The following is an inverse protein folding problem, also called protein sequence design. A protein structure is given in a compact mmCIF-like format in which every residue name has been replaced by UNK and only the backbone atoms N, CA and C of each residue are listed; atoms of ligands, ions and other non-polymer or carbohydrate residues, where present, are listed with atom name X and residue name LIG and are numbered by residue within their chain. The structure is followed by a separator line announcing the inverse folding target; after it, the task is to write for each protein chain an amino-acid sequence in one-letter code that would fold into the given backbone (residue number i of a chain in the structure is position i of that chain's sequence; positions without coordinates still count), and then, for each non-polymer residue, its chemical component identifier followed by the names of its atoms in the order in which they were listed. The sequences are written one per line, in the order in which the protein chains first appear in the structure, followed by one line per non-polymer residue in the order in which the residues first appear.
data_IF_260860755280
#
_entry.id   IF_260860755280
#
_cell.length_a   1.000
_cell.length_b   1.000
_cell.length_c   1.000
_cell.angle_alpha   90.00
_cell.angle_beta   90.00
_cell.angle_gamma   90.00
#
_symmetry.space_group_name_H-M   'P 1'
#
loop_
_entity.id
_entity.type
_entity.pdbx_description
1 polymer ?
#
# COMPACT_ATOMS: atom_id res chain seq x y z
N UNK A 1 -89.91 -14.66 1.00
CA UNK A 1 -88.52 -14.14 0.62
C UNK A 1 -87.81 -14.97 1.49
N UNK A 2 -87.27 -16.20 0.57
CA UNK A 2 -86.45 -16.66 1.08
C UNK A 2 -85.26 -16.78 0.91
N UNK A 3 -84.06 -16.22 2.19
CA UNK A 3 -82.85 -16.22 2.21
C UNK A 3 -82.01 -17.47 2.13
N UNK A 4 -81.24 -17.40 0.85
CA UNK A 4 -80.35 -18.36 0.62
C UNK A 4 -79.02 -18.23 1.09
N UNK A 5 -78.39 -19.53 1.94
CA UNK A 5 -77.70 -19.06 3.18
C UNK A 5 -76.21 -18.42 2.29
N UNK A 6 -75.86 -17.14 2.88
CA UNK A 6 -74.47 -16.93 2.47
C UNK A 6 -73.40 -18.11 2.93
N UNK A 7 -73.45 -19.03 3.04
CA UNK A 7 -72.53 -20.42 3.33
C UNK A 7 -71.10 -20.28 2.58
N UNK A 8 -71.05 -20.19 1.32
CA UNK A 8 -69.96 -19.94 0.38
C UNK A 8 -69.26 -19.01 0.22
N UNK A 9 -69.92 -17.60 0.46
CA UNK A 9 -69.13 -16.20 1.27
C UNK A 9 -68.48 -16.03 2.34
N UNK A 10 -69.15 -16.73 3.14
CA UNK A 10 -68.54 -16.64 4.74
C UNK A 10 -67.19 -17.75 4.66
N UNK A 11 -66.96 -18.83 4.20
CA UNK A 11 -65.75 -19.63 3.85
C UNK A 11 -64.55 -19.24 3.10
N UNK A 12 -64.77 -18.05 2.40
CA UNK A 12 -63.80 -17.10 2.01
C UNK A 12 -63.42 -16.10 2.03
N UNK A 13 -64.02 -15.32 2.89
CA UNK A 13 -64.28 -14.02 3.71
C UNK A 13 -62.95 -14.89 4.75
N UNK A 14 -63.17 -15.71 5.39
CA UNK A 14 -62.35 -16.56 6.82
C UNK A 14 -61.32 -17.12 5.50
N UNK A 15 -61.25 -17.87 5.11
CA UNK A 15 -59.75 -17.85 4.48
C UNK A 15 -59.17 -16.71 4.06
N UNK A 16 -59.58 -15.18 3.43
CA UNK A 16 -58.89 -14.68 3.42
C UNK A 16 -58.44 -13.71 4.29
N UNK A 17 -58.85 -14.05 5.27
CA UNK A 17 -58.50 -13.53 6.74
C UNK A 17 -57.35 -13.92 7.39
N UNK A 18 -57.52 -15.21 7.32
CA UNK A 18 -56.03 -16.55 7.57
C UNK A 18 -54.98 -16.06 6.85
N UNK A 19 -54.98 -15.78 4.98
CA UNK A 19 -53.91 -15.82 4.13
C UNK A 19 -53.47 -14.15 4.37
N UNK A 20 -54.23 -13.05 4.82
CA UNK A 20 -53.83 -12.02 5.22
C UNK A 20 -52.65 -12.38 6.89
N UNK A 21 -53.36 -12.80 7.96
CA UNK A 21 -52.52 -12.63 9.11
C UNK A 21 -51.34 -13.55 8.92
N UNK A 22 -51.29 -14.63 8.05
CA UNK A 22 -50.23 -15.53 8.12
C UNK A 22 -49.23 -14.95 7.07
N UNK A 23 -49.62 -13.82 6.15
CA UNK A 23 -49.02 -13.38 5.14
C UNK A 23 -47.87 -12.28 5.91
N UNK A 24 -48.80 -11.11 7.11
CA UNK A 24 -48.06 -10.25 7.80
C UNK A 24 -47.00 -10.93 9.14
N UNK A 25 -47.44 -12.22 9.35
CA UNK A 25 -46.78 -12.86 10.44
C UNK A 25 -45.85 -13.75 9.90
N UNK A 26 -45.48 -13.91 8.86
CA UNK A 26 -44.44 -14.52 7.64
C UNK A 26 -43.58 -13.10 7.63
N UNK A 27 -43.92 -11.85 7.53
CA UNK A 27 -43.47 -10.59 6.67
C UNK A 27 -42.71 -10.62 8.22
N UNK A 28 -43.38 -10.19 9.38
CA UNK A 28 -43.01 -9.72 10.63
C UNK A 28 -41.53 -10.39 11.01
N UNK A 29 -42.17 -12.43 11.08
CA UNK A 29 -40.99 -12.91 11.56
C UNK A 29 -39.76 -12.62 10.35
N UNK A 30 -39.92 -12.95 9.33
CA UNK A 30 -38.51 -13.11 8.12
C UNK A 30 -38.22 -11.66 8.05
N UNK A 31 -38.82 -10.67 8.58
CA UNK A 31 -37.82 -9.41 9.01
C UNK A 31 -36.80 -9.20 10.21
N UNK A 32 -37.61 -9.48 11.19
CA UNK A 32 -36.79 -10.28 12.75
C UNK A 32 -35.43 -11.01 12.26
N UNK A 33 -35.58 -12.27 11.55
CA UNK A 33 -34.59 -13.11 11.45
C UNK A 33 -33.86 -12.46 10.57
N UNK A 34 -33.92 -11.62 9.67
CA UNK A 34 -32.98 -11.17 8.88
C UNK A 34 -32.38 -9.49 9.37
N UNK A 35 -32.82 -9.27 10.29
CA UNK A 35 -32.31 -8.12 11.03
C UNK A 35 -31.65 -9.18 12.54
N UNK A 36 -32.15 -10.00 12.68
CA UNK A 36 -30.56 -10.76 13.73
C UNK A 36 -29.66 -11.45 12.68
N UNK A 37 -29.72 -11.65 11.95
CA UNK A 37 -28.48 -12.09 10.91
C UNK A 37 -27.53 -11.04 10.29
N UNK A 38 -28.01 -10.11 9.88
CA UNK A 38 -27.52 -9.12 10.05
C UNK A 38 -26.72 -8.60 10.85
N UNK A 39 -27.21 -8.60 12.06
CA UNK A 39 -26.75 -7.71 13.61
C UNK A 39 -25.85 -8.79 13.65
N UNK A 40 -25.74 -10.13 13.95
CA UNK A 40 -24.53 -10.88 14.15
C UNK A 40 -23.53 -11.12 13.07
N UNK A 41 -23.88 -11.42 11.58
CA UNK A 41 -22.99 -11.07 10.64
C UNK A 41 -21.93 -9.60 10.70
N UNK A 42 -23.13 -8.37 11.16
CA UNK A 42 -21.72 -6.83 11.53
C UNK A 42 -20.91 -7.56 12.86
N UNK A 43 -21.66 -7.87 13.83
CA UNK A 43 -20.63 -8.15 14.69
C UNK A 43 -19.65 -9.65 14.74
N UNK A 44 -20.06 -10.58 14.00
CA UNK A 44 -18.45 -11.32 13.13
C UNK A 44 -17.62 -10.26 12.45
N UNK A 45 -18.00 -9.79 11.60
CA UNK A 45 -17.53 -9.21 10.61
C UNK A 45 -16.41 -7.95 11.24
N UNK A 46 -16.81 -7.18 12.55
CA UNK A 46 -16.20 -6.39 13.41
C UNK A 46 -14.95 -7.07 14.25
N UNK A 47 -15.25 -8.69 14.40
CA UNK A 47 -14.38 -9.52 15.42
C UNK A 47 -13.24 -9.59 14.12
N UNK A 48 -13.82 -10.65 13.30
CA UNK A 48 -12.85 -10.80 11.96
C UNK A 48 -11.86 -9.49 12.13
N UNK A 49 -12.48 -8.65 11.73
CA UNK A 49 -11.27 -7.35 11.55
C UNK A 49 -10.79 -7.02 12.40
N UNK A 50 -10.93 -6.73 13.66
CA UNK A 50 -10.04 -6.21 14.93
C UNK A 50 -9.05 -7.22 15.07
N UNK A 51 -9.30 -8.69 14.93
CA UNK A 51 -8.53 -9.82 14.53
C UNK A 51 -7.52 -9.82 13.54
N UNK A 52 -7.46 -9.13 12.28
CA UNK A 52 -7.11 -9.01 11.12
C UNK A 52 -5.83 -8.19 11.16
N UNK A 53 -6.73 -7.04 12.13
CA UNK A 53 -5.57 -5.46 12.40
C UNK A 53 -4.63 -5.96 13.72
N UNK A 54 -5.17 -6.60 14.90
CA UNK A 54 -4.32 -7.06 16.10
C UNK A 54 -3.25 -7.76 15.30
N UNK A 55 -3.37 -9.04 14.25
CA UNK A 55 -2.40 -9.75 13.62
C UNK A 55 -1.88 -8.77 13.36
N UNK A 56 -1.94 -7.90 12.38
CA UNK A 56 -0.93 -7.31 11.21
C UNK A 56 -0.46 -6.38 12.39
N UNK A 57 -0.20 -5.77 12.93
CA UNK A 57 0.40 -4.63 13.75
C UNK A 57 0.94 -5.39 15.12
N UNK A 58 0.47 -6.77 15.71
CA UNK A 58 2.22 -8.06 16.18
C UNK A 58 3.18 -8.07 14.98
N UNK A 59 2.63 -8.19 14.01
CA UNK A 59 3.97 -8.61 12.94
C UNK A 59 4.84 -7.70 12.77
N UNK A 60 4.35 -6.58 12.88
CA UNK A 60 3.92 -5.06 12.27
C UNK A 60 5.54 -4.34 13.45
N UNK A 61 5.22 -5.19 14.42
CA UNK A 61 6.24 -4.16 15.37
C UNK A 61 6.98 -5.23 15.73
N UNK A 62 7.12 -6.46 14.79
CA UNK A 62 8.45 -7.36 15.25
C UNK A 62 9.15 -7.68 13.88
N UNK A 63 8.66 -6.43 13.20
CA UNK A 63 8.98 -6.76 11.14
C UNK A 63 10.42 -7.05 11.19
N UNK A 64 11.30 -6.58 12.15
CA UNK A 64 12.36 -6.22 11.74
C UNK A 64 13.51 -7.71 11.88
N UNK A 65 12.92 -8.50 13.00
CA UNK A 65 13.31 -9.66 13.56
C UNK A 65 12.63 -10.63 12.29
N UNK A 66 11.77 -10.62 12.09
CA UNK A 66 10.96 -11.65 11.07
C UNK A 66 12.09 -11.54 9.56
N UNK A 67 11.72 -9.86 9.15
CA UNK A 67 12.43 -9.47 7.73
C UNK A 67 13.56 -10.61 7.26
N UNK A 68 14.27 -10.49 8.59
CA UNK A 68 15.92 -10.73 8.24
C UNK A 68 15.95 -12.26 7.66
N UNK A 69 14.45 -12.97 7.84
CA UNK A 69 14.50 -14.51 7.21
C UNK A 69 14.13 -14.43 5.81
N UNK A 70 13.81 -13.34 5.26
CA UNK A 70 12.87 -13.49 4.08
C UNK A 70 13.72 -12.56 2.74
N UNK A 71 14.32 -13.34 1.73
CA UNK A 71 15.03 -12.81 0.67
C UNK A 71 14.36 -11.95 -0.31
N UNK A 72 14.99 -11.14 -0.86
CA UNK A 72 14.05 -10.44 -2.02
C UNK A 72 13.09 -11.61 -2.75
N UNK A 73 11.80 -11.22 -3.36
CA UNK A 73 10.96 -11.77 -3.68
C UNK A 73 10.48 -13.21 -3.26
N UNK A 74 11.10 -13.68 -1.52
CA UNK A 74 10.78 -14.36 -0.52
C UNK A 74 8.98 -13.95 -0.30
N UNK A 75 8.68 -15.07 0.39
CA UNK A 75 7.38 -15.04 1.75
C UNK A 75 7.36 -15.64 2.69
N UNK A 76 6.58 -15.38 4.28
CA UNK A 76 7.04 -16.10 5.04
C UNK A 76 5.10 -16.00 5.56
N UNK A 77 4.05 -16.58 6.40
CA UNK A 77 3.57 -16.33 6.91
C UNK A 77 3.47 -16.76 8.23
N UNK A 78 3.30 -15.88 9.71
CA UNK A 78 2.85 -15.72 10.77
C UNK A 78 1.60 -15.74 11.06
N UNK A 79 1.58 -16.72 12.17
CA UNK A 79 -0.48 -16.82 12.33
C UNK A 79 -0.19 -16.21 14.29
N UNK A 80 -1.18 -15.30 14.09
CA UNK A 80 -1.52 -14.14 15.39
C UNK A 80 -2.27 -14.70 16.01
N UNK A 81 -2.31 -15.02 17.61
CA UNK A 81 -4.08 -15.44 18.13
C UNK A 81 -4.17 -14.24 18.61
N UNK A 82 -5.55 -13.44 18.46
CA UNK A 82 -5.93 -12.04 18.48
C UNK A 82 -7.55 -11.94 19.40
N UNK A 83 -8.26 -12.15 20.41
CA UNK A 83 -9.11 -12.39 20.75
C UNK A 83 -9.94 -13.63 20.45
N UNK A 84 -9.25 -14.83 20.46
CA UNK A 84 -9.83 -16.23 20.11
C UNK A 84 -9.63 -16.55 18.89
N UNK A 85 -9.63 -15.74 17.51
CA UNK A 85 -9.38 -15.74 16.43
C UNK A 85 -7.89 -16.00 15.73
N UNK A 86 -7.64 -16.31 15.02
CA UNK A 86 -6.10 -16.24 14.33
C UNK A 86 -6.36 -15.71 13.05
N UNK A 87 -5.74 -14.55 13.02
CA UNK A 87 -5.57 -13.65 11.96
C UNK A 87 -3.53 -14.59 11.51
N UNK A 88 -3.79 -14.77 10.16
CA UNK A 88 -3.33 -15.44 9.18
C UNK A 88 -2.09 -13.94 8.59
N UNK A 89 -0.82 -13.79 8.91
CA UNK A 89 -0.41 -12.96 8.26
C UNK A 89 0.52 -13.31 7.43
N UNK A 90 0.53 -12.46 6.15
CA UNK A 90 1.20 -13.04 4.99
C UNK A 90 2.58 -12.08 4.54
N UNK A 91 3.37 -12.03 4.11
CA UNK A 91 4.09 -11.25 3.97
C UNK A 91 5.23 -11.54 2.67
N UNK A 92 5.16 -10.21 2.26
CA UNK A 92 5.57 -10.97 0.80
C UNK A 92 7.09 -9.61 0.82
N UNK A 93 8.22 -9.91 0.44
CA UNK A 93 9.03 -8.81 0.16
C UNK A 93 9.72 -8.82 -1.13
N UNK A 94 9.57 -7.74 -1.63
CA UNK A 94 9.66 -7.31 -2.86
C UNK A 94 11.36 -6.48 -3.00
N UNK A 95 11.90 -6.51 -3.97
CA UNK A 95 12.89 -5.77 -4.37
C UNK A 95 12.79 -4.86 -5.38
N UNK A 96 11.53 -4.26 -5.71
CA UNK A 96 10.83 -2.81 -6.27
C UNK A 96 10.79 -2.53 -5.34
N UNK A 97 11.22 -1.14 -5.17
CA UNK A 97 10.33 0.19 -4.70
C UNK A 97 9.21 0.70 -5.42
N UNK A 98 7.89 0.33 -5.09
CA UNK A 98 6.91 1.34 -5.84
C UNK A 98 5.94 2.07 -5.46
N UNK A 99 6.03 3.61 -4.72
CA UNK A 99 5.43 4.13 -4.02
C UNK A 99 5.02 5.48 -4.47
N UNK A 100 4.17 6.15 -4.05
CA UNK A 100 3.90 7.49 -4.53
C UNK A 100 4.44 8.44 -3.11
N UNK A 101 5.31 9.23 -4.07
CA UNK A 101 5.67 10.57 -2.82
C UNK A 101 4.94 11.33 -3.25
N UNK A 102 5.13 12.42 -1.72
CA UNK A 102 4.06 13.76 -1.80
C UNK A 102 5.05 14.51 -2.03
N UNK A 103 4.41 15.91 -2.80
CA UNK A 103 5.68 16.95 -2.77
C UNK A 103 6.33 17.58 -1.32
N UNK A 104 7.37 17.88 -1.29
CA UNK A 104 8.21 17.93 0.03
C UNK A 104 8.54 16.87 1.10
N UNK A 105 8.13 15.74 0.28
CA UNK A 105 8.53 14.65 0.77
C UNK A 105 9.78 13.36 0.17
N UNK A 106 10.32 12.69 0.46
CA UNK A 106 11.40 11.77 0.21
C UNK A 106 11.17 10.49 -0.17
N UNK A 107 11.18 9.48 -0.94
CA UNK A 107 11.23 8.01 -0.80
C UNK A 107 12.60 7.67 -0.72
N UNK A 108 12.92 6.80 0.21
CA UNK A 108 14.06 6.21 0.40
C UNK A 108 14.05 4.52 -0.21
N UNK A 109 15.44 4.77 -1.16
CA UNK A 109 15.38 2.93 -1.90
C UNK A 109 16.84 2.68 -1.11
N UNK A 110 16.55 1.36 -0.37
CA UNK A 110 18.41 0.78 -0.17
C UNK A 110 18.70 0.15 -1.08
N UNK A 111 20.36 0.23 -1.49
CA UNK A 111 21.36 -0.03 -2.17
C UNK A 111 22.71 -0.30 -1.39
N UNK A 112 22.26 -0.89 -0.55
CA UNK A 112 23.09 -1.70 -0.09
C UNK A 112 23.73 -2.65 -0.44
N UNK A 113 25.11 -2.71 -0.81
CA UNK A 113 25.66 -3.86 -1.44
C UNK A 113 25.16 -3.86 -3.08
N UNK A 114 23.69 -3.22 -3.64
CA UNK A 114 23.79 -2.93 -4.76
C UNK A 114 25.17 -2.76 -5.68
N UNK A 115 24.94 -3.04 -6.97
CA UNK A 115 26.14 -2.88 -8.22
C UNK A 115 24.79 -3.09 -9.62
N UNK A 116 25.94 -2.19 -10.75
CA UNK A 116 25.31 -2.03 -11.71
C UNK A 116 24.56 -0.74 -11.71
N UNK A 117 23.17 -0.71 -12.27
CA UNK A 117 22.14 0.48 -12.03
C UNK A 117 20.92 0.36 -11.66
N UNK A 118 20.59 1.52 -11.30
CA UNK A 118 19.48 1.76 -10.43
C UNK A 118 18.63 2.51 -12.15
N UNK A 119 16.91 1.56 -12.62
CA UNK A 119 16.42 2.14 -13.09
C UNK A 119 15.04 2.93 -12.45
N UNK A 120 14.98 4.56 -12.51
CA UNK A 120 13.86 4.85 -12.00
C UNK A 120 12.99 5.20 -13.00
N UNK A 121 11.58 5.03 -12.72
CA UNK A 121 10.23 4.90 -13.46
C UNK A 121 9.39 5.88 -12.63
N UNK A 122 8.97 6.89 -13.47
CA UNK A 122 8.08 7.78 -12.59
C UNK A 122 6.78 8.27 -13.45
N UNK A 123 5.82 9.39 -12.91
CA UNK A 123 4.84 9.90 -13.45
C UNK A 123 4.05 8.71 -14.17
N UNK A 124 2.97 8.16 -12.89
CA UNK A 124 2.18 7.47 -13.36
C UNK A 124 0.89 7.51 -14.37
N UNK A 125 0.82 6.81 -15.37
CA UNK A 125 0.37 7.33 -16.74
C UNK A 125 -1.00 7.32 -17.13
N UNK A 126 -1.66 6.45 -15.73
CA UNK A 126 -3.28 6.49 -15.48
C UNK A 126 -3.29 7.43 -14.69
N UNK A 127 -2.71 8.07 -13.88
CA UNK A 127 -2.99 9.40 -13.02
C UNK A 127 -3.10 10.65 -14.13
N UNK A 128 -4.08 11.18 -14.33
CA UNK A 128 -3.73 12.71 -15.44
C UNK A 128 -2.98 13.61 -14.50
N UNK A 129 -3.22 13.91 -13.33
CA UNK A 129 -2.60 14.84 -12.31
C UNK A 129 -0.81 14.73 -12.43
N UNK A 130 -0.19 13.46 -12.66
CA UNK A 130 1.24 13.20 -12.74
C UNK A 130 1.35 12.68 -14.64
N UNK A 131 0.51 12.46 -15.42
CA UNK A 131 0.84 11.96 -16.75
C UNK A 131 0.76 13.40 -17.53
N UNK A 132 -0.21 14.82 -17.31
CA UNK A 132 -0.46 15.47 -18.12
C UNK A 132 0.77 16.05 -17.81
N UNK A 133 1.16 16.39 -16.90
CA UNK A 133 2.32 17.56 -15.77
C UNK A 133 3.15 16.83 -15.04
N UNK A 134 4.35 15.87 -15.29
CA UNK A 134 5.01 15.06 -14.99
C UNK A 134 5.87 16.06 -13.69
N UNK A 135 6.37 15.22 -12.46
CA UNK A 135 7.14 15.58 -11.40
C UNK A 135 8.98 16.04 -12.13
N UNK A 136 9.43 17.00 -11.66
CA UNK A 136 10.78 16.53 -12.33
C UNK A 136 11.25 15.68 -10.56
N UNK A 137 12.64 15.55 -11.27
CA UNK A 137 13.15 14.44 -9.64
C UNK A 137 14.85 14.75 -9.56
N UNK A 138 14.73 14.87 -7.83
CA UNK A 138 15.94 15.01 -7.60
C UNK A 138 16.60 13.34 -6.88
N UNK A 139 17.27 12.95 -7.31
CA UNK A 139 18.01 11.92 -6.77
C UNK A 139 19.31 11.97 -6.33
N UNK A 140 19.49 11.98 -4.70
CA UNK A 140 20.65 11.69 -4.44
C UNK A 140 21.21 10.46 -3.59
N UNK A 141 22.36 9.88 -4.23
CA UNK A 141 22.92 8.73 -3.99
C UNK A 141 24.25 9.14 -3.17
N UNK A 142 23.43 8.15 -1.74
CA UNK A 142 24.64 8.26 -0.41
C UNK A 142 25.23 7.16 -0.20
N UNK A 143 26.80 7.37 -0.43
CA UNK A 143 27.25 5.94 -0.66
C UNK A 143 28.51 6.52 0.48
N UNK A 144 29.19 4.99 1.30
CA UNK A 144 30.16 4.90 2.30
C UNK A 144 30.85 4.05 1.91
N UNK A 145 32.27 4.45 1.90
CA UNK A 145 33.50 3.76 1.83
C UNK A 145 34.76 4.25 2.72
N UNK A 146 35.35 2.85 3.13
CA UNK A 146 36.17 3.07 4.36
C UNK A 146 35.76 3.81 5.57
N UNK A 147 34.33 4.37 6.18
CA UNK A 147 33.76 4.74 6.63
C UNK A 147 33.57 6.50 6.99
N UNK A 148 34.06 6.43 5.88
CA UNK A 148 33.53 7.79 4.88
C UNK A 148 32.64 8.33 4.10
N UNK A 149 31.82 8.51 4.71
CA UNK A 149 30.44 9.28 3.85
C UNK A 149 30.53 10.24 2.20
N UNK A 150 29.77 9.87 1.36
CA UNK A 150 29.81 10.86 0.68
C UNK A 150 28.55 10.73 -0.36
N UNK A 151 28.78 12.23 -1.22
CA UNK A 151 26.64 11.94 -1.75
C UNK A 151 27.12 13.05 -3.43
N UNK A 152 26.44 12.22 -3.96
CA UNK A 152 26.28 12.47 -5.22
C UNK A 152 24.66 12.74 -5.79
N UNK A 153 24.49 14.04 -6.73
CA UNK A 153 23.18 14.46 -6.79
C UNK A 153 23.06 14.80 -7.80
N UNK A 154 21.92 13.97 -8.47
CA UNK A 154 21.28 14.42 -9.97
C UNK A 154 19.78 14.55 -10.19
N UNK A 155 19.62 15.77 -11.15
CA UNK A 155 18.04 15.97 -11.15
C UNK A 155 17.80 15.49 -12.66
N UNK A 156 16.98 15.45 -12.41
CA UNK A 156 15.88 14.58 -14.22
C UNK A 156 14.90 15.54 -14.36
N UNK A 157 14.30 15.68 -15.53
CA UNK A 157 13.75 16.99 -15.88
C UNK A 157 12.39 15.83 -16.22
N UNK A 158 11.02 16.44 -15.70
CA UNK A 158 9.54 15.40 -16.10
C UNK A 158 9.18 16.24 -17.22
N UNK A 159 9.73 17.54 -17.76
CA UNK A 159 9.39 18.43 -18.79
C UNK A 159 8.99 19.67 -18.43
N UNK A 160 8.35 20.36 -19.18
CA UNK A 160 7.60 21.82 -18.98
C UNK A 160 6.69 21.54 -18.17
N UNK A 161 6.94 21.82 -16.65
CA UNK A 161 5.79 22.14 -15.88
C UNK A 161 5.75 23.61 -15.59
N UNK A 162 4.81 24.09 -15.94
CA UNK A 162 4.63 25.26 -16.28
C UNK A 162 5.78 26.78 -16.63
N UNK A 163 6.67 26.12 -17.58
CA UNK A 163 7.18 27.30 -17.73
C UNK A 163 8.93 27.58 -16.83
N UNK A 164 8.98 26.70 -15.78
CA UNK A 164 10.01 26.82 -14.58
C UNK A 164 11.17 26.25 -15.39
N UNK A 165 12.53 27.30 -15.40
CA UNK A 165 13.78 27.01 -15.45
C UNK A 165 14.35 25.44 -14.91
N UNK A 166 14.85 24.43 -15.72
CA UNK A 166 15.12 23.46 -15.06
C UNK A 166 16.36 23.03 -15.59
N UNK A 167 17.17 24.25 -15.37
CA UNK A 167 18.98 24.24 -16.40
C UNK A 167 19.56 23.45 -15.59
N UNK A 168 20.44 22.48 -16.21
CA UNK A 168 21.40 21.42 -14.92
C UNK A 168 20.14 20.42 -15.22
N UNK A 169 18.97 20.41 -15.23
CA UNK A 169 18.56 18.98 -15.01
C UNK A 169 18.95 17.68 -16.42
N UNK A 170 19.01 16.58 -15.55
CA UNK A 170 19.39 15.83 -17.21
C UNK A 170 17.87 15.26 -17.79
N UNK A 171 17.96 15.07 -19.34
CA UNK A 171 16.85 14.61 -19.88
C UNK A 171 16.98 13.00 -19.88
N UNK A 172 15.10 12.42 -19.41
CA UNK A 172 15.16 10.87 -19.57
C UNK A 172 16.03 10.18 -20.05
N UNK A 173 16.72 9.13 -20.11
CA UNK A 173 17.43 8.27 -21.01
C UNK A 173 16.83 7.02 -21.01
N UNK A 174 15.75 6.48 -20.53
CA UNK A 174 15.54 5.54 -21.04
C UNK A 174 13.67 5.13 -21.38
N UNK A 175 13.79 4.08 -21.88
CA UNK A 175 12.16 3.61 -21.89
C UNK A 175 11.12 2.94 -21.07
N UNK A 176 10.40 3.55 -20.57
CA UNK A 176 9.88 3.32 -19.33
C UNK A 176 8.84 2.17 -19.91
N UNK A 177 8.81 1.12 -18.84
CA UNK A 177 7.62 0.32 -18.58
C UNK A 177 6.10 0.73 -19.06
N UNK A 178 5.21 -0.43 -19.08
CA UNK A 178 3.89 -0.08 -19.16
C UNK A 178 3.19 0.53 -18.21
N UNK A 179 3.03 1.46 -17.88
CA UNK A 179 2.00 2.56 -16.53
C UNK A 179 2.82 3.43 -16.27
N UNK A 180 4.04 3.80 -16.88
CA UNK A 180 4.69 4.94 -16.51
C UNK A 180 4.97 5.97 -17.83
N UNK A 181 5.55 7.03 -17.49
CA UNK A 181 5.61 8.31 -18.69
C UNK A 181 6.94 8.09 -18.80
N UNK A 182 8.01 8.30 -17.61
CA UNK A 182 8.94 8.83 -17.81
C UNK A 182 10.25 7.78 -16.93
N UNK A 183 11.24 7.61 -17.27
CA UNK A 183 12.17 7.05 -16.87
C UNK A 183 14.08 7.06 -17.38
N UNK A 184 14.46 6.91 -15.79
CA UNK A 184 16.00 7.20 -16.22
C UNK A 184 16.59 5.87 -15.90
N UNK A 185 17.87 5.88 -15.71
CA UNK A 185 19.18 4.69 -16.04
C UNK A 185 20.42 5.58 -14.81
N UNK A 186 20.40 5.27 -13.76
CA UNK A 186 21.72 6.25 -12.68
C UNK A 186 22.15 4.71 -12.45
N UNK A 187 23.62 5.01 -13.10
CA UNK A 187 24.64 4.46 -12.23
C UNK A 187 25.22 4.39 -11.01
N UNK A 188 24.98 3.11 -9.71
CA UNK A 188 25.43 3.04 -8.83
C UNK A 188 26.49 3.42 -8.65
N UNK A 189 26.41 4.53 -7.21
CA UNK A 189 28.14 5.10 -6.79
C UNK A 189 28.51 3.78 -6.07
N UNK A 190 30.24 3.84 -6.35
CA UNK A 190 31.00 2.97 -5.36
C UNK A 190 30.22 3.24 -3.89
N UNK A 191 30.55 1.74 -3.27
CA UNK A 191 29.96 2.12 -1.86
C UNK A 191 28.46 2.34 -1.64
N UNK A 192 27.47 2.25 -2.58
CA UNK A 192 26.41 3.25 -2.35
C UNK A 192 25.81 2.35 -1.23
N UNK A 193 24.88 2.90 -0.28
CA UNK A 193 24.15 2.41 0.73
C UNK A 193 22.83 2.79 0.82
N UNK A 194 22.21 3.73 -0.27
CA UNK A 194 20.57 4.23 -0.51
C UNK A 194 20.69 5.40 -1.09
N UNK A 195 19.60 5.34 -2.15
CA UNK A 195 19.00 6.83 -2.55
C UNK A 195 18.07 7.35 -2.27
N UNK A 196 17.99 8.64 -2.18
CA UNK A 196 17.31 9.37 -1.90
C UNK A 196 15.67 10.31 -3.17
N UNK A 197 15.33 10.34 -3.28
CA UNK A 197 14.27 10.40 -4.46
C UNK A 197 13.34 11.78 -3.99
N UNK A 198 13.34 12.58 -4.53
CA UNK A 198 12.46 14.19 -4.50
C UNK A 198 11.90 14.22 -5.30
N UNK A 199 10.82 14.29 -5.57
CA UNK A 199 10.16 15.50 -6.28
C UNK A 199 9.53 16.60 -6.41
N UNK A 200 10.13 17.53 -7.87
CA UNK A 200 9.66 18.48 -7.61
C UNK A 200 8.60 19.51 -8.17
N UNK A 201 7.59 20.21 -8.26
CA UNK A 201 6.43 20.66 -8.79
C UNK A 201 5.00 20.11 -8.56
N UNK A 202 5.03 18.64 -8.53
CA UNK A 202 4.19 18.03 -7.92
C UNK A 202 3.91 16.35 -7.36
N UNK A 203 3.57 16.06 -6.82
CA UNK A 203 3.65 14.46 -6.25
C UNK A 203 3.84 13.50 -7.59
N UNK A 204 4.40 12.46 -7.33
CA UNK A 204 4.67 11.17 -8.37
C UNK A 204 4.83 9.95 -8.21
N UNK A 205 4.51 9.10 -8.38
CA UNK A 205 4.24 7.40 -8.31
C UNK A 205 5.61 7.14 -8.85
N UNK A 206 6.89 6.72 -7.98
CA UNK A 206 8.07 6.10 -8.60
C UNK A 206 8.10 4.47 -8.27
N UNK A 207 8.72 4.13 -8.94
CA UNK A 207 9.31 2.52 -8.99
C UNK A 207 10.85 2.25 -9.41
N UNK A 208 10.89 2.17 -8.48
CA UNK A 208 12.21 1.80 -9.01
C UNK A 208 13.10 0.38 -8.79
N UNK A 209 13.79 -0.19 -9.91
CA UNK A 209 14.47 -1.33 -10.13
C UNK A 209 15.60 -1.38 -10.46
N UNK A 210 16.52 -2.76 -10.11
CA UNK A 210 17.75 -2.88 -10.66
C UNK A 210 17.64 -3.26 -11.79
N UNK A 211 18.90 -2.75 -12.88
CA UNK A 211 19.25 -3.46 -13.94
C UNK A 211 20.86 -3.84 -13.90
N UNK A 212 20.42 -5.45 -14.29
CA UNK A 212 21.42 -6.49 -15.00
C UNK A 212 21.51 -7.18 -13.35
N UNK A 213 21.05 -6.45 -11.92
CA UNK A 213 20.67 -7.25 -11.10
C UNK A 213 19.51 -7.05 -10.54
N UNK A 214 19.18 -7.79 -9.22
CA UNK A 214 18.00 -7.77 -8.32
C UNK A 214 18.91 -6.21 -6.89
N UNK A 215 17.93 -5.57 -7.00
CA UNK A 215 18.27 -4.51 -5.54
C UNK A 215 18.09 -5.67 -4.35
N UNK A 216 18.29 -5.19 -3.27
CA UNK A 216 17.97 -5.56 -1.89
C UNK A 216 16.32 -5.37 -2.00
N UNK A 217 15.61 -6.05 -0.91
CA UNK A 217 14.32 -5.40 -0.22
C UNK A 217 13.98 -4.32 -0.17
N UNK A 218 13.11 -3.93 -0.87
CA UNK A 218 12.77 -2.02 -0.95
C UNK A 218 11.19 -2.13 0.34
N UNK A 219 10.57 -3.41 0.11
CA UNK A 219 9.17 -2.98 0.76
C UNK A 219 8.98 -4.65 0.93
N UNK A 220 8.08 -4.51 1.82
CA UNK A 220 7.53 -5.78 2.71
C UNK A 220 5.93 -5.36 2.47
N UNK A 221 5.09 -6.81 1.56
CA UNK A 221 3.86 -6.55 1.72
C UNK A 221 3.06 -7.39 2.66
N UNK A 222 2.49 -6.59 3.65
CA UNK A 222 1.99 -7.64 4.19
C UNK A 222 0.37 -7.45 4.69
N UNK A 223 -0.28 -8.67 4.26
CA UNK A 223 -1.41 -8.94 3.92
C UNK A 223 -1.93 -9.91 5.52
N UNK A 224 -2.20 -9.29 6.55
CA UNK A 224 -3.32 -10.17 7.14
C UNK A 224 -5.01 -10.39 7.29
N UNK A 225 -5.04 -11.89 7.17
CA UNK A 225 -6.57 -12.05 6.60
C UNK A 225 -6.85 -13.16 8.42
N UNK A 226 -7.97 -13.02 8.90
CA UNK A 226 -8.81 -13.46 10.05
C UNK A 226 -10.21 -14.12 9.91
N UNK A 227 -10.58 -15.11 10.05
CA UNK A 227 -11.89 -15.64 9.23
C UNK A 227 -12.51 -16.09 11.24
N UNK A 228 -13.75 -15.56 11.16
CA UNK A 228 -14.84 -16.24 12.30
C UNK A 228 -15.38 -17.78 11.99
N UNK A 229 -15.96 -18.21 13.49
CA UNK A 229 -16.29 -19.75 13.35
C UNK A 229 -17.55 -19.76 12.20
N UNK A 230 -18.43 -18.40 12.26
CA UNK A 230 -19.56 -18.52 11.31
C UNK A 230 -18.96 -18.26 9.67
N UNK A 231 -17.45 -18.10 9.18
CA UNK A 231 -17.31 -18.12 8.08
C UNK A 231 -17.34 -16.72 7.50
N UNK A 232 -17.06 -15.91 8.50
CA UNK A 232 -16.82 -14.32 8.12
C UNK A 232 -15.69 -14.19 8.18
N UNK A 233 -15.03 -13.76 6.83
CA UNK A 233 -13.39 -13.14 6.86
C UNK A 233 -13.70 -11.86 6.37
N UNK A 234 -12.31 -10.93 7.15
CA UNK A 234 -12.01 -9.76 7.12
C UNK A 234 -10.12 -10.02 6.29
N UNK A 235 -9.79 -8.97 5.92
CA UNK A 235 -8.53 -8.85 5.32
C UNK A 235 -8.05 -7.45 5.65
N UNK A 236 -6.71 -6.98 5.87
CA UNK A 236 -6.18 -5.77 5.76
C UNK A 236 -4.20 -6.17 5.08
N UNK A 237 -4.71 -4.98 4.81
CA UNK A 237 -3.38 -5.04 3.64
C UNK A 237 -2.37 -3.42 4.08
N UNK A 238 -0.97 -4.05 4.33
CA UNK A 238 -0.03 -2.76 4.53
C UNK A 238 1.41 -2.64 3.66
N UNK A 239 1.73 -2.00 3.49
CA UNK A 239 2.82 -1.62 2.46
C UNK A 239 4.17 -1.03 3.56
N UNK A 240 5.36 -1.80 4.31
CA UNK A 240 6.30 -1.18 4.92
C UNK A 240 7.70 -1.05 3.76
N UNK A 241 8.14 0.42 3.88
CA UNK A 241 9.32 0.25 3.21
C UNK A 241 10.44 -0.26 3.97
N UNK A 242 11.37 -1.22 4.18
CA UNK A 242 12.73 -2.33 4.09
C UNK A 242 13.51 -1.26 4.89
N UNK A 243 13.80 -0.17 4.17
CA UNK A 243 14.62 0.94 4.96
C UNK A 243 13.65 2.11 5.61
N UNK A 244 13.68 2.80 6.15
CA UNK A 244 12.99 4.05 7.08
C UNK A 244 13.50 5.20 6.17
N UNK A 245 12.54 5.43 5.76
CA UNK A 245 12.64 7.48 4.77
C UNK A 245 12.87 8.43 6.15
N UNK A 246 14.30 9.35 6.28
CA UNK A 246 14.11 10.16 6.81
C UNK A 246 13.97 11.30 6.44
N UNK A 247 13.38 12.25 7.07
CA UNK A 247 12.30 13.07 6.76
C UNK A 247 13.18 14.37 6.03
N UNK A 248 12.58 14.64 5.09
CA UNK A 248 13.24 15.61 4.18
C UNK A 248 13.91 16.82 4.65
N UNK A 249 13.56 17.39 5.73
CA UNK A 249 14.15 18.63 6.56
C UNK A 249 15.81 17.65 7.10
N UNK A 250 16.34 16.85 7.19
CA UNK A 250 17.54 16.33 7.14
C UNK A 250 18.28 17.26 5.97
N UNK A 251 18.04 16.98 4.85
CA UNK A 251 18.87 16.98 3.32
C UNK A 251 19.48 18.50 3.26
N UNK A 252 19.49 19.23 4.39
CA UNK A 252 19.54 20.82 4.41
C UNK A 252 20.57 21.03 5.29
N UNK A 253 20.80 20.02 6.10
CA UNK A 253 21.57 20.39 7.39
C UNK A 253 23.09 19.70 7.06
N UNK A 254 24.36 20.89 7.11
CA UNK A 254 25.76 20.57 6.74
C UNK A 254 25.86 20.09 8.49
N UNK A 255 25.91 18.67 8.19
CA UNK A 255 25.86 18.31 9.68
C UNK A 255 27.59 17.92 9.56
N UNK A 256 28.66 18.58 9.79
CA UNK A 256 29.63 18.19 10.58
C UNK A 256 29.84 17.98 12.20
N UNK A 257 30.56 16.56 12.38
CA UNK A 257 30.95 16.18 13.57
C UNK A 257 32.60 16.90 14.26
N UNK A 258 33.00 17.59 13.31
CA UNK A 258 34.09 18.15 13.35
C UNK A 258 34.33 20.06 12.87
N UNK A 259 35.40 20.49 13.57
CA UNK A 259 35.54 21.67 12.95
C UNK A 259 35.40 21.58 11.54
N UNK A 260 34.67 22.36 10.43
CA UNK A 260 35.00 22.91 9.04
C UNK A 260 35.84 23.85 8.83
N UNK A 261 37.15 22.95 8.41
CA UNK A 261 38.85 23.53 8.01
C UNK A 261 38.04 24.47 6.52
N UNK A 262 38.59 25.12 6.70
CA UNK A 262 38.26 25.95 5.36
C UNK A 262 39.11 26.10 4.04
#
# INVERSE_FOLDING_TARGET
MEKKAKSGQILILVLLVVVVALAVGLSVASRNLTNLKTSAQTEQSQKAFAAAEGGIEDVLSRLSEVATTIPAGGSTTQNVTVGGLVANVAIEASNIYELAIDLGTVGQVDLKNATGQMQIEWANATDPAEADQPASLEVTQVSQVGGSFSQSRTAWSGGNFGGRSEDGFASPNCTPAAGFKLCTRIPLDSGVISARIRPFWVKTTVKVTGVGQSLPVQTYNLVSTATTGSGVTRKVQVIRTALPTLPAAFDYVLFSSGDIAK
#
